data_IF_021205834142
#
_entry.id   IF_021205834142
#
_cell.length_a   1.000
_cell.length_b   1.000
_cell.length_c   1.000
_cell.angle_alpha   90.00
_cell.angle_beta   90.00
_cell.angle_gamma   90.00
#
_symmetry.space_group_name_H-M   'P 1'
#
loop_
_entity.id
_entity.type
_entity.pdbx_description
1 polymer ?
#
# COMPACT_ATOMS: atom_id res chain seq x y z
N UNK A 1 23.44 35.92 -21.89
CA UNK A 1 22.43 35.02 -21.26
C UNK A 1 22.69 33.67 -21.25
N UNK A 2 23.35 32.90 -20.03
CA UNK A 2 23.98 31.76 -20.61
C UNK A 2 23.02 30.67 -20.27
N UNK A 3 23.23 29.98 -22.07
CA UNK A 3 22.14 28.34 -21.94
C UNK A 3 22.44 27.45 -21.19
N UNK A 4 21.45 27.53 -19.44
CA UNK A 4 21.37 26.22 -19.43
C UNK A 4 21.34 24.93 -20.00
N UNK A 5 22.27 24.38 -20.35
CA UNK A 5 22.19 22.98 -21.28
C UNK A 5 21.18 22.22 -19.60
N UNK A 6 20.30 21.48 -20.19
CA UNK A 6 19.40 20.90 -19.59
C UNK A 6 20.14 19.37 -19.67
N UNK A 7 20.14 19.35 -18.37
CA UNK A 7 20.79 17.62 -18.19
C UNK A 7 20.02 16.58 -18.75
N UNK A 8 20.95 16.08 -19.56
CA UNK A 8 20.71 15.16 -20.60
C UNK A 8 19.59 14.31 -19.44
N UNK A 9 18.48 14.09 -20.62
CA UNK A 9 16.99 13.36 -19.95
C UNK A 9 16.98 11.68 -19.74
N UNK A 10 17.71 11.06 -19.25
CA UNK A 10 17.95 9.54 -18.84
C UNK A 10 16.16 8.76 -19.32
N UNK A 11 16.32 7.86 -19.97
CA UNK A 11 14.63 7.39 -19.80
C UNK A 11 14.76 6.79 -18.37
N UNK A 12 13.83 6.61 -18.35
CA UNK A 12 13.22 6.31 -16.65
C UNK A 12 13.98 4.61 -16.63
N UNK A 13 13.46 3.60 -17.99
CA UNK A 13 14.43 2.56 -17.72
C UNK A 13 15.87 2.49 -17.52
N UNK A 14 16.63 3.48 -17.74
CA UNK A 14 18.20 3.59 -17.60
C UNK A 14 18.18 4.05 -16.48
N UNK A 15 17.20 4.94 -15.38
CA UNK A 15 17.72 4.91 -14.04
C UNK A 15 17.31 3.87 -13.27
N UNK A 16 16.47 3.13 -13.42
CA UNK A 16 15.80 2.46 -12.16
C UNK A 16 15.82 0.78 -12.34
N UNK A 17 16.14 0.23 -14.04
CA UNK A 17 16.34 -0.72 -14.39
C UNK A 17 18.16 -1.14 -14.25
N UNK A 18 18.31 -2.32 -13.60
CA UNK A 18 19.64 -2.67 -12.86
C UNK A 18 20.81 -2.67 -14.22
N UNK A 19 21.59 -3.35 -13.89
CA UNK A 19 23.19 -3.16 -14.66
C UNK A 19 22.50 -3.37 -16.02
N UNK A 20 22.86 -2.53 -17.14
CA UNK A 20 22.86 -2.62 -18.75
C UNK A 20 23.87 -2.20 -19.39
N UNK A 21 24.44 -2.92 -20.87
CA UNK A 21 24.96 -2.38 -21.10
C UNK A 21 26.35 -3.06 -20.81
N UNK A 22 27.53 -2.21 -20.78
CA UNK A 22 28.65 -2.19 -19.90
C UNK A 22 29.12 -2.55 -19.11
N UNK A 23 28.08 -2.39 -18.09
CA UNK A 23 27.64 -3.03 -17.19
C UNK A 23 27.63 -4.29 -16.16
N UNK A 24 26.75 -4.59 -17.63
CA UNK A 24 26.13 -6.39 -17.62
C UNK A 24 27.20 -7.32 -17.69
N UNK A 25 27.94 -7.17 -18.53
CA UNK A 25 28.71 -8.29 -18.52
C UNK A 25 29.73 -8.64 -17.98
N UNK A 26 30.49 -7.73 -16.99
CA UNK A 26 31.29 -7.71 -16.24
C UNK A 26 30.20 -8.23 -14.42
N UNK A 27 29.16 -8.21 -14.35
CA UNK A 27 28.47 -8.54 -13.45
C UNK A 27 28.18 -10.03 -13.90
N UNK A 28 27.76 -10.36 -15.18
CA UNK A 28 27.81 -12.10 -15.70
C UNK A 28 28.80 -12.37 -15.34
N UNK A 29 30.13 -12.41 -15.42
CA UNK A 29 30.75 -12.72 -15.60
C UNK A 29 31.27 -12.96 -14.29
N UNK A 30 31.64 -11.81 -13.10
CA UNK A 30 31.84 -11.97 -11.67
C UNK A 30 31.21 -13.35 -11.36
N UNK A 31 30.13 -13.46 -11.86
CA UNK A 31 28.91 -14.65 -11.41
C UNK A 31 29.27 -16.19 -12.37
N UNK A 32 30.55 -16.19 -12.94
CA UNK A 32 30.62 -17.11 -13.70
C UNK A 32 29.65 -17.18 -15.12
N UNK A 33 28.71 -16.58 -15.22
CA UNK A 33 27.97 -16.73 -16.10
C UNK A 33 28.33 -15.71 -17.70
N UNK A 34 26.96 -16.17 -18.60
CA UNK A 34 27.50 -15.12 -19.90
C UNK A 34 26.19 -14.76 -20.48
N UNK A 35 25.06 -15.07 -20.24
CA UNK A 35 23.81 -14.29 -20.84
C UNK A 35 22.61 -13.98 -19.52
N UNK A 36 21.63 -13.66 -19.25
CA UNK A 36 20.91 -12.84 -18.51
C UNK A 36 19.52 -14.29 -18.21
N UNK A 37 19.62 -14.90 -19.38
CA UNK A 37 19.31 -16.52 -19.63
C UNK A 37 19.62 -17.54 -18.67
N UNK A 38 21.25 -17.79 -18.44
CA UNK A 38 21.78 -18.73 -17.63
C UNK A 38 21.92 -18.25 -16.07
N UNK A 39 21.38 -16.55 -16.19
CA UNK A 39 21.57 -16.69 -14.33
C UNK A 39 19.62 -16.90 -13.80
N UNK A 40 18.98 -16.77 -15.01
CA UNK A 40 17.60 -17.27 -14.45
C UNK A 40 17.71 -18.74 -14.48
N UNK A 41 18.50 -19.13 -15.26
CA UNK A 41 18.40 -20.85 -15.28
C UNK A 41 18.89 -20.87 -14.00
N UNK A 42 19.94 -20.35 -13.37
CA UNK A 42 20.87 -20.99 -11.99
C UNK A 42 20.13 -20.39 -10.94
N UNK A 43 19.13 -19.57 -10.82
CA UNK A 43 18.48 -19.12 -10.05
C UNK A 43 16.72 -19.49 -9.76
N UNK A 44 15.95 -20.00 -11.06
CA UNK A 44 14.60 -20.34 -10.93
C UNK A 44 14.73 -22.09 -10.80
N UNK A 45 13.98 -22.21 -9.83
CA UNK A 45 13.37 -23.71 -9.35
C UNK A 45 13.14 -24.60 -10.85
N UNK A 46 14.00 -25.59 -10.97
CA UNK A 46 13.68 -26.67 -12.30
C UNK A 46 12.28 -26.95 -12.01
N UNK A 47 11.22 -27.01 -13.02
CA UNK A 47 9.47 -27.46 -12.91
C UNK A 47 8.90 -26.23 -12.88
N UNK A 48 9.56 -24.76 -12.69
CA UNK A 48 8.17 -23.71 -12.70
C UNK A 48 8.12 -23.56 -14.22
N UNK A 49 6.69 -23.18 -14.41
CA UNK A 49 6.23 -23.11 -15.79
C UNK A 49 6.95 -21.65 -16.52
N UNK A 50 7.34 -21.15 -17.71
CA UNK A 50 7.79 -20.81 -18.18
C UNK A 50 6.71 -20.08 -18.54
N UNK A 51 6.37 -18.38 -17.91
CA UNK A 51 4.70 -17.25 -18.19
C UNK A 51 5.47 -17.30 -19.50
N UNK A 52 4.87 -17.02 -20.37
CA UNK A 52 4.73 -16.21 -21.41
C UNK A 52 5.06 -14.88 -21.67
N UNK A 53 5.90 -13.90 -22.66
CA UNK A 53 6.29 -12.63 -22.34
C UNK A 53 4.97 -11.62 -22.42
N UNK A 54 5.16 -11.02 -20.64
CA UNK A 54 4.04 -10.27 -20.53
C UNK A 54 4.31 -9.38 -22.02
N UNK A 55 2.50 -9.25 -22.26
CA UNK A 55 2.45 -8.34 -23.81
C UNK A 55 1.72 -7.09 -22.91
N UNK A 56 2.65 -5.87 -22.79
CA UNK A 56 2.00 -4.87 -22.19
C UNK A 56 1.72 -4.23 -23.46
N UNK A 57 0.30 -3.97 -23.80
CA UNK A 57 -0.37 -3.22 -24.83
C UNK A 57 -0.55 -1.81 -24.72
N UNK A 58 0.10 -1.61 -24.54
CA UNK A 58 0.46 -0.50 -25.01
C UNK A 58 1.98 -0.65 -25.97
N UNK A 59 1.94 -0.65 -27.90
CA UNK A 59 3.12 -0.49 -28.35
C UNK A 59 3.63 1.42 -28.21
N UNK A 60 4.86 1.50 -27.49
CA UNK A 60 5.49 2.56 -27.72
C UNK A 60 6.05 2.52 -29.09
N UNK A 61 6.20 3.75 -29.83
CA UNK A 61 6.42 3.65 -31.60
C UNK A 61 8.09 2.88 -31.27
N UNK A 62 8.40 2.69 -30.75
CA UNK A 62 10.12 2.02 -30.21
C UNK A 62 10.56 1.04 -29.63
N UNK A 63 9.57 0.09 -29.38
CA UNK A 63 9.54 -1.27 -28.59
C UNK A 63 9.89 -1.09 -27.12
N UNK A 64 9.65 -0.07 -26.26
CA UNK A 64 10.26 0.82 -25.02
C UNK A 64 8.79 1.04 -24.27
N UNK A 65 8.68 1.06 -23.17
CA UNK A 65 7.73 1.73 -22.11
C UNK A 65 7.65 3.02 -22.45
N UNK A 66 6.38 3.84 -22.46
CA UNK A 66 5.92 4.66 -22.48
C UNK A 66 6.73 5.93 -21.52
N UNK A 67 7.26 7.07 -22.35
CA UNK A 67 7.89 8.27 -21.59
C UNK A 67 7.10 8.72 -20.41
N UNK A 68 8.09 9.32 -19.41
CA UNK A 68 7.05 9.87 -18.69
C UNK A 68 5.98 10.83 -18.90
N UNK A 69 6.33 11.63 -19.72
CA UNK A 69 5.12 12.86 -19.47
C UNK A 69 4.20 11.83 -20.74
N UNK A 70 4.58 10.73 -21.61
CA UNK A 70 3.21 10.45 -22.26
C UNK A 70 2.60 9.44 -21.11
N UNK A 71 3.04 9.13 -20.05
CA UNK A 71 2.26 8.33 -18.82
C UNK A 71 1.58 9.09 -17.99
N UNK A 72 1.52 10.44 -18.07
CA UNK A 72 1.52 11.31 -17.30
C UNK A 72 -0.32 11.99 -17.95
N UNK A 73 0.07 12.00 -19.39
CA UNK A 73 -0.72 12.52 -20.28
C UNK A 73 -1.98 11.30 -20.41
N UNK A 74 -1.62 10.21 -20.21
CA UNK A 74 -2.45 8.98 -20.30
C UNK A 74 -3.40 9.12 -19.41
N UNK A 75 -2.26 9.57 -18.14
CA UNK A 75 -3.45 9.35 -16.35
C UNK A 75 -4.22 10.46 -16.27
N UNK A 76 -3.83 11.42 -16.56
CA UNK A 76 -4.79 13.05 -17.44
C UNK A 76 -6.09 12.47 -17.65
N UNK A 77 -5.47 12.00 -19.56
CA UNK A 77 -7.01 11.24 -20.23
C UNK A 77 -7.64 10.28 -19.49
N UNK A 78 -7.31 9.23 -18.71
CA UNK A 78 -8.09 8.52 -17.71
C UNK A 78 -8.99 8.97 -16.53
N UNK A 79 -7.96 10.28 -16.14
CA UNK A 79 -8.52 11.45 -14.57
C UNK A 79 -9.87 11.78 -15.44
N UNK A 80 -9.55 12.52 -16.49
CA UNK A 80 -10.87 13.20 -17.59
C UNK A 80 -12.29 12.17 -17.64
N UNK A 81 -12.16 11.13 -17.65
CA UNK A 81 -13.35 10.40 -17.79
C UNK A 81 -14.13 10.24 -16.28
N UNK A 82 -13.60 10.44 -15.30
CA UNK A 82 -14.24 10.75 -14.13
C UNK A 82 -15.13 11.72 -14.12
N UNK A 83 -16.15 11.70 -13.72
CA UNK A 83 -17.56 12.71 -13.63
C UNK A 83 -17.89 12.33 -12.17
N UNK A 84 -16.91 13.89 -11.42
CA UNK A 84 -17.67 13.92 -10.21
C UNK A 84 -19.23 14.36 -9.75
N UNK A 85 -19.58 13.86 -8.88
CA UNK A 85 -21.17 14.11 -8.75
C UNK A 85 -20.73 14.36 -7.47
N UNK A 86 -22.23 14.64 -6.59
CA UNK A 86 -22.41 14.82 -5.36
C UNK A 86 -22.81 13.20 -4.52
N UNK A 87 -21.94 13.07 -3.92
CA UNK A 87 -21.94 11.31 -3.34
C UNK A 87 -22.92 11.25 -2.20
N UNK A 88 -24.21 10.46 -2.48
CA UNK A 88 -25.47 10.63 -1.39
C UNK A 88 -25.28 9.31 -0.90
N UNK A 89 -25.03 8.50 -1.10
CA UNK A 89 -24.59 6.67 -0.89
C UNK A 89 -23.99 6.66 0.75
N UNK A 90 -22.82 7.36 0.76
CA UNK A 90 -21.92 7.32 1.51
C UNK A 90 -21.41 6.44 2.61
N UNK A 91 -22.71 5.87 3.32
CA UNK A 91 -22.63 4.59 4.22
C UNK A 91 -21.68 4.51 4.89
N UNK A 92 -21.86 5.90 5.71
CA UNK A 92 -20.89 6.55 7.01
C UNK A 92 -19.54 7.03 6.32
N UNK A 93 -19.12 7.33 5.00
CA UNK A 93 -17.91 7.59 4.11
C UNK A 93 -18.45 8.98 3.65
N UNK A 94 -18.05 10.28 3.57
CA UNK A 94 -18.19 11.48 3.32
C UNK A 94 -17.06 12.32 2.99
N UNK A 95 -17.02 12.84 1.65
CA UNK A 95 -15.98 14.08 1.97
C UNK A 95 -15.37 14.79 3.17
N UNK A 96 -14.32 15.24 3.34
CA UNK A 96 -13.81 15.83 4.11
C UNK A 96 -12.28 17.07 3.72
N UNK A 97 -12.45 18.00 4.53
CA UNK A 97 -11.63 19.37 4.08
C UNK A 97 -10.52 18.88 4.44
N UNK A 98 -9.04 18.83 3.44
CA UNK A 98 -7.89 18.71 4.23
C UNK A 98 -7.06 19.91 4.14
N UNK A 99 -6.42 19.96 4.81
CA UNK A 99 -5.91 21.71 4.98
C UNK A 99 -4.70 21.58 3.87
N UNK A 100 -4.44 22.74 3.42
CA UNK A 100 -3.18 22.67 2.02
C UNK A 100 -2.01 22.86 2.82
N UNK A 101 -1.55 22.91 3.99
CA UNK A 101 -0.25 22.61 4.82
C UNK A 101 -0.39 21.31 5.20
N UNK A 102 -1.31 20.20 5.42
CA UNK A 102 -1.41 18.69 5.41
C UNK A 102 -0.95 18.11 4.04
N UNK A 103 -1.93 18.89 2.82
CA UNK A 103 -1.56 18.12 1.62
C UNK A 103 -0.23 18.47 1.14
N UNK A 104 0.19 19.42 1.86
CA UNK A 104 2.01 19.80 0.96
C UNK A 104 3.30 19.23 1.89
N UNK A 105 2.67 19.23 3.40
CA UNK A 105 3.98 18.86 3.96
C UNK A 105 4.11 17.54 4.72
N UNK A 106 2.97 16.78 4.47
CA UNK A 106 2.84 15.33 4.75
C UNK A 106 2.57 14.38 3.60
N UNK A 107 1.25 14.62 2.96
CA UNK A 107 1.79 13.57 1.64
C UNK A 107 2.46 14.04 0.78
N UNK A 108 2.50 14.85 0.53
CA UNK A 108 4.16 15.69 -0.25
C UNK A 108 5.47 15.50 -0.16
N UNK A 109 5.37 14.78 1.14
CA UNK A 109 6.80 14.26 1.70
C UNK A 109 6.99 13.46 1.70
N UNK A 110 8.24 12.33 0.86
CA UNK A 110 8.90 11.19 0.53
C UNK A 110 8.77 10.51 1.91
N UNK A 111 9.28 11.31 3.23
CA UNK A 111 9.53 10.92 4.46
C UNK A 111 8.15 10.45 5.27
N UNK A 112 7.19 10.60 5.33
CA UNK A 112 5.58 10.06 5.86
C UNK A 112 5.39 9.28 4.13
N UNK A 113 5.53 9.09 2.75
CA UNK A 113 4.56 8.61 1.86
C UNK A 113 5.71 7.29 1.37
N UNK A 114 6.23 6.65 2.32
CA UNK A 114 6.87 5.55 2.31
C UNK A 114 6.33 4.43 2.52
N UNK A 115 6.40 3.94 2.00
CA UNK A 115 5.90 2.15 2.26
C UNK A 115 6.49 1.27 3.27
N UNK A 116 7.53 1.35 4.21
CA UNK A 116 8.05 1.34 5.30
C UNK A 116 7.40 0.87 6.54
N UNK A 117 7.24 0.11 6.75
CA UNK A 117 6.59 -0.28 8.65
C UNK A 117 7.46 0.00 9.26
N UNK A 118 7.00 1.23 10.04
CA UNK A 118 8.16 1.72 10.93
C UNK A 118 8.39 0.26 12.06
N UNK A 119 9.08 -0.56 12.00
CA UNK A 119 9.57 -1.45 13.09
C UNK A 119 10.54 -1.74 13.47
N UNK A 120 11.51 -0.81 12.71
CA UNK A 120 13.12 0.12 13.33
C UNK A 120 13.20 1.57 13.48
N UNK A 121 13.20 1.19 14.72
CA UNK A 121 12.70 2.60 15.85
C UNK A 121 13.85 3.84 15.04
N UNK A 122 15.01 3.20 14.96
CA UNK A 122 16.55 3.77 14.55
C UNK A 122 16.29 4.53 13.17
N UNK A 123 15.65 4.46 12.35
CA UNK A 123 15.26 5.09 10.81
C UNK A 123 13.45 5.25 10.95
N UNK A 124 13.24 5.35 12.48
CA UNK A 124 11.78 5.43 12.11
C UNK A 124 11.02 6.39 13.35
N UNK A 125 12.26 7.32 14.11
CA UNK A 125 11.45 7.86 15.14
C UNK A 125 10.86 9.00 15.35
N UNK A 126 10.65 9.76 14.09
CA UNK A 126 9.44 10.52 14.00
C UNK A 126 8.40 10.53 13.48
N UNK A 127 8.27 9.17 12.44
CA UNK A 127 6.83 8.63 12.90
C UNK A 127 6.64 7.91 13.95
N UNK A 128 7.17 6.86 15.01
CA UNK A 128 6.32 6.22 15.98
C UNK A 128 6.34 7.17 17.01
N UNK A 129 7.29 8.61 17.06
CA UNK A 129 6.43 9.72 18.26
C UNK A 129 5.10 10.01 17.36
N UNK A 130 4.97 10.28 16.41
CA UNK A 130 3.18 10.69 15.40
C UNK A 130 2.88 9.71 16.32
N UNK A 131 2.83 8.55 16.25
CA UNK A 131 1.97 7.34 16.56
C UNK A 131 1.82 7.27 17.74
N UNK A 132 2.85 7.43 18.86
CA UNK A 132 2.35 7.94 20.03
C UNK A 132 1.64 9.17 20.79
N UNK A 133 1.84 9.87 19.89
CA UNK A 133 0.82 11.28 19.81
C UNK A 133 -0.46 10.97 19.91
N UNK A 134 -0.64 10.36 18.58
CA UNK A 134 -1.70 9.67 18.09
C UNK A 134 -2.52 8.60 19.43
N UNK A 135 -1.91 8.07 19.67
CA UNK A 135 -2.32 6.66 20.64
C UNK A 135 -2.95 7.85 21.86
N UNK A 136 -2.08 9.01 22.12
CA UNK A 136 -2.84 9.58 23.41
C UNK A 136 -3.30 10.58 23.15
N UNK A 137 -3.82 10.76 22.24
CA UNK A 137 -4.81 12.10 21.66
C UNK A 137 -6.19 11.30 21.70
N UNK A 138 -6.10 9.52 21.26
CA UNK A 138 -7.42 8.93 21.22
C UNK A 138 -7.60 8.67 22.23
N UNK A 139 -7.08 8.11 23.47
CA UNK A 139 -7.09 7.83 24.99
C UNK A 139 -7.49 9.21 25.51
N UNK A 140 -7.45 10.86 25.22
CA UNK A 140 -8.12 11.37 25.43
C UNK A 140 -9.33 11.73 25.40
N UNK A 141 -9.93 11.43 24.05
CA UNK A 141 -11.13 12.13 23.22
C UNK A 141 -11.92 10.31 23.78
N UNK A 142 -11.51 9.37 23.79
CA UNK A 142 -12.02 8.16 24.18
C UNK A 142 -12.49 8.10 25.68
N UNK A 143 -11.65 8.32 26.38
CA UNK A 143 -11.63 7.98 28.07
C UNK A 143 -10.90 6.84 28.85
N UNK A 144 -10.77 6.34 26.92
CA UNK A 144 -10.50 4.72 27.09
C UNK A 144 -8.64 4.80 27.57
N UNK A 145 -8.02 3.94 28.66
CA UNK A 145 -6.56 3.90 29.31
C UNK A 145 -5.32 3.68 27.90
N UNK A 146 -6.34 2.76 26.89
CA UNK A 146 -5.36 2.12 26.07
C UNK A 146 -5.87 2.36 25.28
N UNK A 147 -5.00 2.99 23.72
CA UNK A 147 -5.15 2.79 22.57
C UNK A 147 -4.26 2.20 21.26
N UNK A 148 -4.54 1.26 20.85
CA UNK A 148 -3.55 1.24 19.47
C UNK A 148 -2.72 2.31 18.53
N UNK A 149 -1.83 2.01 18.32
CA UNK A 149 -1.12 3.44 17.07
C UNK A 149 -2.10 3.05 15.68
N UNK A 150 -2.46 2.38 15.46
CA UNK A 150 -2.96 2.09 13.88
C UNK A 150 -3.13 0.82 13.62
N UNK A 151 -4.42 0.60 13.27
CA UNK A 151 -4.61 -0.58 12.23
C UNK A 151 -4.99 -0.33 10.63
N UNK A 152 -5.43 -1.23 9.89
CA UNK A 152 -5.76 -0.76 8.64
C UNK A 152 -6.55 -0.13 8.44
N UNK A 153 -7.87 -0.29 8.87
CA UNK A 153 -8.98 0.48 8.49
C UNK A 153 -9.65 0.33 9.99
N UNK A 154 -11.47 0.91 9.95
CA UNK A 154 -12.41 0.89 10.56
C UNK A 154 -12.47 -0.74 10.85
N UNK A 155 -12.92 -1.05 9.52
CA UNK A 155 -13.76 -2.85 9.53
C UNK A 155 -12.22 -3.29 10.18
N UNK A 156 -11.43 -3.72 9.88
CA UNK A 156 -10.18 -4.20 10.74
C UNK A 156 -10.32 -4.28 11.77
N UNK A 157 -10.40 -3.03 12.44
CA UNK A 157 -10.31 -2.77 14.07
C UNK A 157 -11.54 -3.06 14.54
N UNK A 158 -12.77 -3.47 13.62
CA UNK A 158 -13.89 -4.14 14.83
C UNK A 158 -13.33 -5.51 14.66
N UNK A 159 -13.09 -6.00 13.72
CA UNK A 159 -12.63 -7.44 13.53
C UNK A 159 -11.76 -7.74 14.23
N UNK A 160 -10.99 -6.76 14.04
CA UNK A 160 -9.42 -7.82 16.02
C UNK A 160 -9.95 -7.12 17.08
N UNK A 161 -11.33 -5.88 17.28
CA UNK A 161 -11.92 -6.12 19.03
C UNK A 161 -12.35 -7.41 18.85
N UNK A 162 -13.24 -8.42 18.18
CA UNK A 162 -13.97 -9.39 18.28
C UNK A 162 -13.00 -10.53 18.50
N UNK A 163 -11.76 -10.32 17.99
CA UNK A 163 -10.97 -11.15 18.08
C UNK A 163 -10.46 -11.03 19.37
N UNK A 164 -9.75 -10.24 19.94
CA UNK A 164 -9.52 -9.76 21.22
C UNK A 164 -10.35 -10.13 22.41
N UNK A 165 -11.51 -9.79 22.59
CA UNK A 165 -12.83 -10.20 23.16
C UNK A 165 -12.98 -11.83 23.52
N UNK A 166 -12.84 -12.39 22.29
CA UNK A 166 -12.54 -14.18 22.02
C UNK A 166 -11.61 -14.66 22.52
N UNK A 167 -9.96 -14.23 22.92
CA UNK A 167 -8.86 -14.89 22.97
C UNK A 167 -8.75 -13.84 24.90
N UNK A 168 -9.16 -13.01 24.78
CA UNK A 168 -9.08 -12.63 26.58
C UNK A 168 -10.38 -12.94 27.43
N UNK A 169 -11.55 -13.08 26.93
CA UNK A 169 -12.45 -14.24 27.56
C UNK A 169 -11.96 -15.72 27.33
N UNK A 170 -12.02 -15.95 29.16
CA UNK A 170 -11.62 -17.57 29.16
C UNK A 170 -12.59 -18.43 29.21
N UNK A 171 -13.73 -18.15 28.46
CA UNK A 171 -15.40 -18.82 28.12
C UNK A 171 -14.93 -19.37 26.75
N UNK A 172 -14.76 -20.78 26.64
CA UNK A 172 -14.59 -20.92 25.16
C UNK A 172 -15.38 -21.59 24.39
N UNK A 173 -15.37 -22.05 23.24
CA UNK A 173 -16.30 -22.49 22.36
C UNK A 173 -17.91 -22.16 21.83
N UNK A 174 -18.54 -22.20 23.03
CA UNK A 174 -19.84 -21.80 22.84
C UNK A 174 -20.41 -20.23 23.22
N UNK A 175 -19.17 -19.37 23.55
CA UNK A 175 -19.85 -17.72 22.95
C UNK A 175 -20.17 -17.31 21.99
N UNK A 176 -20.76 -16.34 22.12
CA UNK A 176 -21.74 -15.62 21.16
C UNK A 176 -21.57 -14.39 20.89
N UNK A 177 -20.83 -13.68 20.19
CA UNK A 177 -20.46 -12.45 20.14
C UNK A 177 -21.95 -11.42 19.23
N UNK A 178 -22.07 -10.41 20.08
CA UNK A 178 -23.48 -9.78 19.80
C UNK A 178 -22.45 -8.32 18.77
N UNK A 179 -22.96 -8.29 17.78
CA UNK A 179 -22.71 -7.03 16.96
C UNK A 179 -23.77 -6.00 16.67
N UNK A 180 -23.54 -4.83 17.32
CA UNK A 180 -24.53 -4.26 16.75
C UNK A 180 -24.98 -3.81 15.05
N UNK A 181 -25.99 -4.20 14.73
CA UNK A 181 -26.31 -3.79 13.39
C UNK A 181 -26.45 -2.44 12.87
N UNK A 182 -26.52 -1.18 14.11
CA UNK A 182 -26.12 -0.12 13.94
C UNK A 182 -24.69 0.24 13.25
N UNK A 183 -23.89 -0.80 13.05
CA UNK A 183 -22.51 -0.72 12.68
C UNK A 183 -22.43 -0.41 10.67
N UNK A 184 -21.74 0.29 10.43
CA UNK A 184 -21.71 0.51 9.11
C UNK A 184 -21.58 -1.43 8.48
N UNK A 185 -22.19 -1.14 7.12
CA UNK A 185 -22.02 -2.36 6.45
C UNK A 185 -20.73 -2.97 6.19
N UNK A 186 -19.83 -2.53 6.14
CA UNK A 186 -18.38 -2.61 5.59
C UNK A 186 -17.62 -3.37 6.96
N UNK A 187 -18.00 -2.63 8.07
CA UNK A 187 -17.14 -3.20 9.55
C UNK A 187 -18.13 -4.01 9.94
N UNK A 188 -19.63 -4.66 9.50
CA UNK A 188 -20.35 -5.83 9.68
C UNK A 188 -19.72 -6.91 8.87
N UNK A 189 -19.68 -6.49 8.04
CA UNK A 189 -19.19 -7.79 6.63
C UNK A 189 -18.00 -8.46 7.04
N UNK A 190 -17.20 -7.36 7.60
CA UNK A 190 -15.76 -7.98 7.57
C UNK A 190 -15.54 -8.33 9.11
N UNK A 191 -16.24 -7.77 10.08
CA UNK A 191 -16.11 -8.87 11.33
C UNK A 191 -17.12 -10.31 11.09
N UNK A 192 -18.56 -10.00 10.74
CA UNK A 192 -18.74 -11.61 9.83
C UNK A 192 -17.89 -12.42 9.32
N UNK A 193 -17.06 -11.47 8.55
CA UNK A 193 -16.14 -12.53 7.37
C UNK A 193 -14.94 -13.50 8.28
N UNK A 194 -14.50 -12.61 9.47
CA UNK A 194 -13.46 -12.94 9.90
C UNK A 194 -14.04 -14.06 11.36
N UNK A 195 -15.28 -14.02 11.75
CA UNK A 195 -15.97 -14.80 12.65
C UNK A 195 -16.30 -16.34 11.54
N UNK A 196 -17.14 -16.40 10.70
CA UNK A 196 -17.00 -17.49 10.04
C UNK A 196 -15.87 -18.10 10.01
N UNK A 197 -14.70 -17.52 9.45
CA UNK A 197 -13.74 -18.16 9.37
C UNK A 197 -12.69 -19.03 10.15
N UNK A 198 -13.25 -18.83 11.43
CA UNK A 198 -12.82 -19.31 12.67
C UNK A 198 -13.57 -19.85 13.54
N UNK A 199 -14.81 -19.94 12.56
CA UNK A 199 -15.75 -20.81 13.77
C UNK A 199 -16.61 -20.16 14.81
N UNK A 200 -16.33 -18.75 15.20
CA UNK A 200 -17.11 -17.69 15.84
C UNK A 200 -18.66 -17.56 15.46
N UNK A 201 -19.57 -18.06 16.67
CA UNK A 201 -21.19 -17.63 16.99
C UNK A 201 -21.01 -16.20 16.77
N UNK A 202 -21.55 -15.34 15.74
CA UNK A 202 -21.82 -13.91 15.62
C UNK A 202 -23.31 -13.72 15.65
N UNK A 203 -23.64 -12.57 15.89
CA UNK A 203 -25.47 -12.66 15.81
C UNK A 203 -25.47 -10.49 15.48
N UNK A 204 -26.33 -10.07 14.92
CA UNK A 204 -26.42 -8.93 14.90
C UNK A 204 -28.10 -8.71 15.41
#
# INVERSE_FOLDING_TARGET
MARRHAAPHFPFVLRHIGARGNYRDPVLAALGLYELEDLADAVVPAGLPTLPPFEHGAPSAAGGGLSEPEVIETLRSLASLNDPHIEMIGCGYHPTYTPAVIARDVLGNPAWTTAYTPYQAEISQGRLEAQLLFQTLISDLTGLPVACASLLDEATAVAEAVLLMVRASRRTADGVILLDSGLHPQCLEVALARCRALGIHALT
#
